data_IF_903390034795
#
_entry.id   IF_903390034795
#
_cell.length_a   1.000
_cell.length_b   1.000
_cell.length_c   1.000
_cell.angle_alpha   90.00
_cell.angle_beta   90.00
_cell.angle_gamma   90.00
#
_symmetry.space_group_name_H-M   'P 1'
#
loop_
_entity.id
_entity.type
_entity.pdbx_description
1 polymer ?
#
# COMPACT_ATOMS: atom_id res chain seq x y z
N UNK A 1 -19.94 -13.62 1.44
CA UNK A 1 -19.18 -12.16 1.63
C UNK A 1 -19.52 -10.88 0.15
N UNK A 2 -20.72 -10.47 0.77
CA UNK A 2 -21.23 -9.76 0.01
C UNK A 2 -20.18 -8.36 -0.11
N UNK A 3 -20.57 -7.95 -1.61
CA UNK A 3 -19.22 -6.52 -1.92
C UNK A 3 -20.13 -5.37 -1.38
N UNK A 4 -20.12 -4.31 -0.79
CA UNK A 4 -20.88 -3.11 -0.12
C UNK A 4 -20.95 -1.80 -0.88
N UNK A 5 -21.60 -1.19 -1.44
CA UNK A 5 -21.33 0.16 -2.02
C UNK A 5 -22.67 0.97 -0.85
N UNK A 6 -22.13 2.45 -0.74
CA UNK A 6 -23.00 2.89 0.13
C UNK A 6 -23.54 4.26 -0.96
N UNK A 7 -25.19 4.16 -1.07
CA UNK A 7 -25.01 5.32 -1.87
C UNK A 7 -26.26 6.47 -0.60
N UNK A 8 -25.92 7.62 -0.66
CA UNK A 8 -26.50 8.76 0.33
C UNK A 8 -27.66 8.88 -0.33
N UNK A 9 -29.15 8.39 -0.10
CA UNK A 9 -30.28 9.32 -0.75
C UNK A 9 -30.93 9.30 0.80
N UNK A 10 -31.04 10.61 0.97
CA UNK A 10 -32.03 11.74 1.77
C UNK A 10 -31.65 11.41 3.50
N UNK A 11 -30.10 11.38 3.50
CA UNK A 11 -29.86 11.01 4.96
C UNK A 11 -29.62 10.26 5.26
N UNK A 12 -29.53 8.51 4.87
CA UNK A 12 -30.28 7.20 5.44
C UNK A 12 -29.02 7.08 4.60
N UNK A 13 -27.88 6.15 5.58
CA UNK A 13 -27.20 5.64 4.80
C UNK A 13 -27.44 3.75 4.47
N UNK A 14 -28.02 3.79 3.36
CA UNK A 14 -28.43 2.86 2.75
C UNK A 14 -27.33 1.87 1.86
N UNK A 15 -26.88 0.54 2.54
CA UNK A 15 -25.96 -0.52 2.34
C UNK A 15 -26.79 -1.35 1.51
N UNK A 16 -26.22 -1.36 -0.06
CA UNK A 16 -26.75 -1.52 -1.25
C UNK A 16 -26.10 -2.70 -1.10
N UNK A 17 -26.15 -3.76 -1.27
CA UNK A 17 -25.23 -5.04 -2.05
C UNK A 17 -25.23 -4.77 -3.39
N UNK A 18 -24.15 -5.32 -3.83
CA UNK A 18 -24.57 -4.91 -5.13
C UNK A 18 -24.75 -6.57 -6.03
N UNK A 19 -25.34 -5.99 -6.87
CA UNK A 19 -26.11 -7.22 -7.63
C UNK A 19 -25.43 -8.05 -8.60
N UNK A 20 -23.83 -7.50 -8.46
CA UNK A 20 -23.24 -8.09 -9.93
C UNK A 20 -21.76 -7.74 -8.56
N UNK A 21 -20.72 -8.89 -8.67
CA UNK A 21 -19.61 -9.10 -8.81
C UNK A 21 -18.83 -7.94 -9.28
N UNK A 22 -18.32 -6.71 -8.17
CA UNK A 22 -17.16 -5.87 -8.58
C UNK A 22 -16.50 -6.17 -9.25
N UNK A 23 -15.53 -5.99 -10.17
CA UNK A 23 -13.91 -5.94 -10.58
C UNK A 23 -13.58 -5.16 -10.64
N UNK A 24 -11.96 -4.87 -9.65
CA UNK A 24 -11.02 -3.62 -9.41
C UNK A 24 -9.87 -3.46 -9.97
N UNK A 25 -9.64 -2.86 -11.20
CA UNK A 25 -8.51 -2.60 -12.05
C UNK A 25 -7.92 -2.53 -11.30
N UNK A 26 -7.28 -1.98 -10.28
CA UNK A 26 -6.35 -1.09 -9.63
C UNK A 26 -5.92 -1.40 -8.43
N UNK A 27 -4.92 -2.80 -8.67
CA UNK A 27 -4.56 -3.21 -7.07
C UNK A 27 -3.11 -3.45 -7.37
N UNK A 28 -2.53 -2.91 -6.05
CA UNK A 28 -1.25 -2.72 -5.84
C UNK A 28 -0.70 -4.26 -4.83
N UNK A 29 0.31 -4.96 -5.15
CA UNK A 29 1.40 -5.78 -3.83
C UNK A 29 2.22 -5.41 -3.03
N UNK A 30 2.78 -5.56 -2.66
CA UNK A 30 4.03 -5.40 -1.45
C UNK A 30 4.93 -6.09 -2.37
N UNK A 31 6.30 -5.72 -2.80
CA UNK A 31 7.66 -6.19 -3.16
C UNK A 31 8.17 -6.73 -2.29
N UNK A 32 8.98 -8.20 -2.14
CA UNK A 32 9.82 -8.44 -1.48
C UNK A 32 11.20 -7.78 -1.81
N UNK A 33 12.14 -8.01 -0.83
CA UNK A 33 13.50 -7.12 -1.30
C UNK A 33 14.26 -7.92 -2.46
N UNK A 34 14.03 -8.94 -2.46
CA UNK A 34 14.90 -9.36 -3.63
C UNK A 34 14.02 -9.50 -4.84
N UNK A 35 12.78 -8.53 -4.86
CA UNK A 35 11.80 -8.79 -6.36
C UNK A 35 12.31 -8.27 -7.44
N UNK A 36 13.40 -7.44 -7.51
CA UNK A 36 14.16 -6.99 -8.84
C UNK A 36 15.70 -7.80 -8.93
N UNK A 37 15.95 -8.52 -7.90
CA UNK A 37 17.61 -9.18 -8.48
C UNK A 37 17.45 -10.85 -8.42
N UNK A 38 16.39 -11.32 -7.47
CA UNK A 38 15.89 -12.86 -7.53
C UNK A 38 16.27 -13.54 -8.98
N UNK A 39 15.78 -12.94 -10.05
CA UNK A 39 15.99 -13.35 -11.32
C UNK A 39 16.62 -12.75 -12.28
N UNK A 40 17.51 -11.86 -11.87
CA UNK A 40 18.12 -11.34 -12.68
C UNK A 40 19.66 -11.70 -12.59
N UNK A 41 20.45 -11.81 -13.96
CA UNK A 41 21.89 -12.22 -14.42
C UNK A 41 22.87 -11.31 -13.44
N UNK A 42 23.48 -11.86 -12.77
CA UNK A 42 24.52 -11.20 -11.56
C UNK A 42 25.29 -10.04 -12.39
N UNK A 43 25.27 -9.89 -13.60
CA UNK A 43 26.21 -9.01 -13.72
C UNK A 43 25.50 -8.10 -14.68
N UNK A 44 24.12 -8.66 -14.25
CA UNK A 44 22.90 -7.34 -14.55
C UNK A 44 22.37 -6.01 -13.41
N UNK A 45 22.61 -6.91 -12.27
CA UNK A 45 21.98 -6.88 -10.96
C UNK A 45 22.27 -5.34 -10.33
N UNK A 46 23.57 -4.66 -10.81
CA UNK A 46 24.18 -3.64 -10.54
C UNK A 46 23.34 -2.03 -11.15
N UNK A 47 22.59 -2.77 -12.68
CA UNK A 47 21.73 -1.85 -13.18
C UNK A 47 20.39 -1.76 -12.84
N UNK A 48 19.75 -2.06 -11.67
CA UNK A 48 18.50 -2.59 -11.20
C UNK A 48 18.10 -2.09 -9.62
N UNK A 49 17.49 -2.24 -9.00
CA UNK A 49 17.15 -2.02 -7.71
C UNK A 49 17.87 -2.52 -6.99
N UNK A 50 19.03 -1.85 -6.39
CA UNK A 50 19.60 -2.37 -4.80
C UNK A 50 19.63 -1.33 -3.31
N UNK A 51 19.89 -1.97 -2.75
CA UNK A 51 19.80 -1.61 -1.16
C UNK A 51 20.95 -0.81 -0.15
N UNK A 52 20.87 0.28 0.31
CA UNK A 52 21.21 0.46 1.19
C UNK A 52 20.91 0.95 2.44
N UNK A 53 21.97 0.63 3.36
CA UNK A 53 21.24 0.93 4.81
C UNK A 53 21.91 2.04 5.35
N UNK A 54 21.27 3.14 6.18
CA UNK A 54 21.67 4.72 6.14
C UNK A 54 20.84 4.81 7.86
N UNK A 55 22.01 5.12 9.00
CA UNK A 55 21.63 4.98 10.32
C UNK A 55 20.28 3.85 11.00
N UNK A 56 20.38 2.61 10.35
CA UNK A 56 19.80 1.57 10.69
C UNK A 56 18.39 1.71 9.97
N UNK A 57 18.26 2.41 8.54
CA UNK A 57 17.17 2.17 8.09
C UNK A 57 17.25 1.99 6.55
N UNK A 58 16.53 0.68 5.86
CA UNK A 58 16.99 0.26 4.83
C UNK A 58 16.04 1.57 3.24
N UNK A 59 17.07 1.65 2.18
CA UNK A 59 16.62 2.26 1.34
C UNK A 59 16.36 1.87 0.20
N UNK A 60 16.11 2.54 -1.08
CA UNK A 60 16.68 1.86 -2.59
C UNK A 60 17.57 2.94 -3.44
N UNK A 61 18.55 2.17 -3.70
CA UNK A 61 19.47 3.18 -4.58
C UNK A 61 18.90 2.54 -6.62
N UNK A 62 18.82 3.63 -6.92
CA UNK A 62 18.63 3.65 -8.33
C UNK A 62 19.55 4.36 -9.61
N UNK A 63 19.86 4.00 -10.29
CA UNK A 63 20.67 4.41 -11.42
C UNK A 63 22.18 4.79 -10.15
N UNK A 64 22.43 4.27 -9.29
CA UNK A 64 23.57 4.56 -8.23
C UNK A 64 23.19 5.93 -7.74
N UNK A 65 21.99 6.33 -7.49
CA UNK A 65 21.48 7.10 -6.11
C UNK A 65 20.30 6.81 -5.44
N UNK A 66 20.77 6.76 -4.20
CA UNK A 66 19.55 6.79 -2.79
C UNK A 66 18.63 7.52 -3.15
N UNK A 67 17.10 6.78 -3.11
CA UNK A 67 16.29 7.33 -3.44
C UNK A 67 15.41 7.75 -2.12
N UNK A 68 14.25 8.58 -2.23
CA UNK A 68 13.60 9.18 -0.81
C UNK A 68 12.38 8.87 -1.24
N UNK A 69 11.67 8.41 -2.05
CA UNK A 69 10.63 8.01 -2.92
C UNK A 69 9.58 7.51 -2.33
N UNK A 70 9.97 5.76 -1.75
CA UNK A 70 9.51 5.22 -0.88
C UNK A 70 9.72 5.60 0.32
N UNK A 71 9.01 6.41 1.60
CA UNK A 71 9.66 6.22 2.79
C UNK A 71 9.66 4.62 3.74
N UNK A 72 8.53 3.56 3.40
CA UNK A 72 8.59 2.38 3.74
C UNK A 72 8.97 1.22 3.12
N UNK A 73 10.13 1.18 2.22
CA UNK A 73 10.55 -0.23 1.01
C UNK A 73 10.48 -1.00 1.29
N UNK A 74 10.53 -1.20 2.83
CA UNK A 74 10.32 -2.83 3.02
C UNK A 74 9.01 -3.47 3.85
N UNK A 75 7.72 -2.36 3.27
CA UNK A 75 6.93 -2.57 3.45
C UNK A 75 5.98 -3.01 5.13
N UNK A 76 7.02 -3.19 6.20
CA UNK A 76 6.91 -3.63 7.40
C UNK A 76 6.66 -2.31 8.31
N UNK A 77 6.00 -1.68 8.97
CA UNK A 77 4.40 -2.54 8.46
C UNK A 77 3.98 -1.64 7.63
N UNK A 78 2.79 -1.93 7.36
CA UNK A 78 1.47 -0.97 6.63
C UNK A 78 0.39 -0.94 6.79
N UNK A 79 -0.10 0.28 6.53
CA UNK A 79 -0.99 0.40 6.54
C UNK A 79 -2.27 -0.48 6.77
N UNK A 80 -3.20 -0.67 7.39
CA UNK A 80 -4.72 -1.44 7.13
C UNK A 80 -5.68 -1.18 5.72
N UNK A 81 -6.01 -2.34 5.28
CA UNK A 81 -6.89 -2.36 3.63
C UNK A 81 -8.42 -1.44 4.51
N UNK A 82 -8.36 -0.05 3.69
CA UNK A 82 -9.67 0.57 3.64
C UNK A 82 -9.31 1.83 4.77
N UNK A 83 -8.08 1.76 5.33
CA UNK A 83 -7.75 3.04 6.21
C UNK A 83 -8.36 4.57 5.72
N UNK A 84 -8.16 4.63 4.52
CA UNK A 84 -8.77 6.06 4.27
C UNK A 84 -10.57 5.73 3.99
N UNK A 85 -10.75 4.91 4.31
CA UNK A 85 -12.85 4.78 3.84
C UNK A 85 -13.14 6.12 4.20
N UNK A 86 -13.08 6.30 5.94
CA UNK A 86 -13.94 7.11 6.24
C UNK A 86 -13.63 8.71 5.74
N UNK A 87 -11.96 8.69 5.15
CA UNK A 87 -11.54 9.81 4.57
C UNK A 87 -12.41 10.60 2.98
N UNK A 88 -12.21 9.56 2.26
CA UNK A 88 -13.63 9.42 1.04
C UNK A 88 -14.55 9.56 1.15
N UNK A 89 -14.82 8.75 2.57
CA UNK A 89 -16.82 9.27 2.40
C UNK A 89 -16.49 10.38 3.08
N UNK A 90 -16.41 11.92 2.88
CA UNK A 90 -17.07 13.23 2.92
C UNK A 90 -16.16 13.50 4.38
N UNK A 91 -15.01 12.33 5.20
CA UNK A 91 -14.34 13.09 6.49
C UNK A 91 -15.13 13.82 7.17
N UNK A 92 -15.70 13.24 8.45
CA UNK A 92 -16.86 13.33 8.86
C UNK A 92 -16.18 13.69 10.31
N UNK A 93 -14.89 13.16 10.54
CA UNK A 93 -14.19 13.58 11.77
C UNK A 93 -13.25 14.75 11.25
N UNK A 94 -12.92 15.47 10.50
CA UNK A 94 -11.89 16.59 10.05
C UNK A 94 -10.36 15.81 9.80
N UNK A 95 -9.99 15.08 9.93
CA UNK A 95 -8.99 14.65 10.47
C UNK A 95 -8.09 14.49 9.17
N UNK A 96 -7.06 14.48 9.39
CA UNK A 96 -5.75 14.79 7.88
C UNK A 96 -5.72 13.42 7.64
N UNK A 97 -5.65 12.92 6.22
CA UNK A 97 -5.14 11.80 5.68
C UNK A 97 -4.22 10.96 6.80
N UNK A 98 -3.23 11.29 6.86
CA UNK A 98 -2.28 10.78 7.84
C UNK A 98 -1.99 10.27 9.35
N UNK A 99 -3.20 10.68 9.92
CA UNK A 99 -3.75 9.96 11.44
C UNK A 99 -4.77 8.49 10.33
N UNK A 100 -5.22 8.37 9.94
CA UNK A 100 -5.93 7.51 9.55
C UNK A 100 -4.98 6.47 8.69
N UNK A 101 -3.95 6.63 8.21
CA UNK A 101 -2.62 5.63 7.98
C UNK A 101 -1.59 5.45 9.13
N UNK A 102 -1.87 6.15 10.12
CA UNK A 102 -1.30 5.31 11.41
C UNK A 102 -1.78 4.41 11.83
N UNK A 103 -2.98 3.53 11.69
CA UNK A 103 -3.63 2.20 12.16
C UNK A 103 -2.91 1.46 11.14
N UNK A 104 -2.04 0.86 11.76
CA UNK A 104 -1.06 -0.42 10.68
C UNK A 104 -0.86 -1.91 11.39
N UNK A 105 -1.03 -2.49 10.21
CA UNK A 105 -0.41 -3.79 11.05
C UNK A 105 0.34 -4.43 10.21
N UNK A 106 1.24 -5.70 10.67
CA UNK A 106 2.35 -6.11 10.21
C UNK A 106 2.59 -6.47 8.74
N UNK A 107 3.25 -6.77 7.81
CA UNK A 107 3.16 -7.37 6.87
C UNK A 107 2.80 -8.79 7.04
N UNK A 108 1.69 -8.93 5.86
CA UNK A 108 1.21 -10.79 6.37
C UNK A 108 2.60 -11.73 5.58
N UNK A 109 2.68 -12.79 6.17
CA UNK A 109 3.54 -14.05 5.72
C UNK A 109 3.43 -14.33 4.24
N UNK A 110 2.42 -13.90 3.47
CA UNK A 110 2.43 -14.32 1.90
C UNK A 110 3.12 -13.54 1.41
N UNK A 111 3.82 -12.40 1.43
CA UNK A 111 4.50 -11.49 1.12
C UNK A 111 6.18 -11.58 1.68
N UNK A 112 6.43 -12.78 2.55
CA UNK A 112 8.03 -12.87 3.07
C UNK A 112 8.43 -14.05 2.65
#
# INVERSE_FOLDING_TARGET
>A
MGNLYVTITNGDIMSRELTFEPFDCDNHYYEGEDAFIRHVPEEMQARVVQWAEVDGRKYHVVGGKLSKAVTNPTWNPIAKPGALHKYFRGNPEGKNPMEYLKDREPLPAAYI
#
